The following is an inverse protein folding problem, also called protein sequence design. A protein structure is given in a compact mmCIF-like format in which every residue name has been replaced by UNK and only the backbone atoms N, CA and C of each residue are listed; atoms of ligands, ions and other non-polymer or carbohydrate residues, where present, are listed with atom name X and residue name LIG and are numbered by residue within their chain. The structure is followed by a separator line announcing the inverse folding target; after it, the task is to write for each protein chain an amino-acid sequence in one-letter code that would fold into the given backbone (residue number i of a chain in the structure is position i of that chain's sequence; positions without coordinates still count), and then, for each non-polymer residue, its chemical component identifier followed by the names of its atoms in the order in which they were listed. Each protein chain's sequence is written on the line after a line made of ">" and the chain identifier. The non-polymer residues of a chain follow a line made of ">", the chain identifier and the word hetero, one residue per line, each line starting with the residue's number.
data_IF_921575279332
#
_entry.id   IF_921575279332
#
_cell.length_a   1.000
_cell.length_b   1.000
_cell.length_c   1.000
_cell.angle_alpha   90.00
_cell.angle_beta   90.00
_cell.angle_gamma   90.00
#
_symmetry.space_group_name_H-M   'P 1'
#
loop_
_entity.id
_entity.type
_entity.pdbx_description
1 polymer ?
#
# COMPACT_ATOMS: atom_id res chain seq x y z
N UNK A 1 -9.51 -17.36 -7.63
CA UNK A 1 -8.35 -16.32 -7.89
C UNK A 1 -7.45 -16.26 -8.53
N UNK A 2 -6.88 -15.16 -8.90
CA UNK A 2 -6.01 -14.95 -10.63
C UNK A 2 -4.20 -15.11 -9.55
N UNK A 3 -3.13 -15.24 -10.18
CA UNK A 3 -2.37 -15.61 -9.73
C UNK A 3 -2.15 -14.18 -9.05
N UNK A 4 -2.10 -13.15 -9.45
CA UNK A 4 -2.07 -12.09 -8.72
C UNK A 4 -2.43 -12.00 -7.47
N UNK A 5 -3.72 -12.08 -7.49
CA UNK A 5 -4.68 -12.41 -6.21
C UNK A 5 -3.99 -12.85 -5.55
N UNK A 6 -3.60 -14.18 -5.49
CA UNK A 6 -2.97 -15.36 -4.78
C UNK A 6 -1.70 -14.62 -4.23
N UNK A 7 -0.91 -13.71 -5.06
CA UNK A 7 0.17 -13.17 -4.58
C UNK A 7 0.29 -12.16 -3.85
N UNK A 8 -0.46 -11.16 -4.17
CA UNK A 8 -1.41 -9.72 -3.19
C UNK A 8 -1.77 -11.02 -1.62
N UNK A 9 -2.43 -11.64 -1.49
CA UNK A 9 -3.06 -11.96 -0.85
C UNK A 9 -1.77 -12.52 0.58
N UNK A 10 -0.23 -12.86 -0.05
CA UNK A 10 0.80 -13.56 0.24
C UNK A 10 1.02 -12.28 1.33
N UNK A 11 1.15 -10.83 0.28
CA UNK A 11 1.81 -9.66 0.94
C UNK A 11 0.70 -9.23 1.94
N UNK A 12 -0.41 -9.55 2.21
CA UNK A 12 -1.29 -8.88 3.67
C UNK A 12 -1.00 -9.71 4.48
N UNK A 13 -0.79 -11.17 4.14
CA UNK A 13 -0.68 -12.15 5.03
C UNK A 13 0.50 -11.84 6.01
N UNK A 14 1.44 -11.49 5.14
CA UNK A 14 3.38 -11.04 5.75
C UNK A 14 2.81 -9.81 6.81
N UNK A 15 2.61 -8.78 5.84
CA UNK A 15 1.65 -7.55 6.72
C UNK A 15 1.20 -7.84 8.00
N UNK A 16 -0.32 -8.68 8.12
CA UNK A 16 -0.46 -9.10 9.58
C UNK A 16 -0.09 -10.04 10.11
N UNK A 17 1.06 -10.44 9.89
CA UNK A 17 2.05 -11.12 11.07
C UNK A 17 2.95 -10.59 11.06
N UNK A 18 2.84 -8.66 11.27
CA UNK A 18 3.94 -8.03 11.36
C UNK A 18 5.24 -8.34 10.99
N UNK A 19 5.46 -8.89 9.50
CA UNK A 19 6.87 -9.25 9.10
C UNK A 19 7.08 -8.29 7.72
N UNK A 20 7.05 -6.91 8.61
CA UNK A 20 6.82 -5.74 7.15
C UNK A 20 8.69 -5.99 6.00
N UNK A 21 9.35 -6.65 6.40
CA UNK A 21 10.19 -6.93 5.71
C UNK A 21 9.98 -7.66 4.80
N UNK A 22 9.43 -9.06 4.93
CA UNK A 22 9.04 -9.88 3.81
C UNK A 22 8.05 -9.44 3.05
N UNK A 23 6.82 -8.66 4.25
CA UNK A 23 5.87 -7.88 3.34
C UNK A 23 6.17 -6.93 2.24
N UNK A 24 7.36 -6.39 2.38
CA UNK A 24 7.77 -5.17 1.59
C UNK A 24 7.93 -5.87 0.46
N UNK A 25 9.22 -7.10 0.50
CA UNK A 25 10.00 -8.02 -0.74
C UNK A 25 9.11 -8.24 -1.62
N UNK A 26 7.80 -8.86 -0.88
CA UNK A 26 6.85 -9.67 -1.78
C UNK A 26 5.78 -8.20 -2.46
N UNK A 27 5.89 -7.27 -1.84
CA UNK A 27 5.11 -6.07 -2.49
C UNK A 27 5.69 -5.27 -3.82
N UNK A 28 7.00 -5.08 -3.22
CA UNK A 28 7.58 -4.50 -4.37
C UNK A 28 8.30 -5.91 -5.63
N UNK A 29 7.98 -6.94 -5.76
CA UNK A 29 8.06 -7.83 -6.21
C UNK A 29 7.08 -8.38 -7.50
N UNK A 30 5.64 -7.98 -6.67
CA UNK A 30 4.29 -7.86 -7.50
C UNK A 30 4.19 -6.93 -8.48
N UNK A 31 4.77 -5.54 -8.17
CA UNK A 31 4.13 -4.50 -8.52
C UNK A 31 4.74 -4.23 -10.26
N UNK A 32 5.53 -4.58 -10.60
CA UNK A 32 5.81 -4.84 -12.26
C UNK A 32 4.73 -5.50 -13.11
N UNK A 33 4.36 -6.81 -12.14
CA UNK A 33 3.08 -7.87 -13.01
C UNK A 33 2.05 -7.02 -13.19
N UNK A 34 1.53 -6.71 -11.77
CA UNK A 34 0.35 -5.93 -11.97
C UNK A 34 0.43 -4.52 -12.71
N UNK A 35 1.70 -4.18 -12.90
CA UNK A 35 1.68 -2.64 -13.47
C UNK A 35 1.47 -3.32 -15.40
N UNK A 36 1.95 -4.41 -15.65
CA UNK A 36 1.69 -4.90 -16.97
C UNK A 36 0.09 -5.52 -17.62
N UNK A 37 -0.31 -6.23 -16.22
CA UNK A 37 -1.82 -7.06 -16.25
C UNK A 37 -2.51 -5.20 -16.98
N UNK A 38 -1.74 -4.25 -16.10
CA UNK A 38 -2.97 -2.99 -16.04
C UNK A 38 -4.13 -3.53 -15.26
N UNK A 39 -3.88 -3.83 -13.94
CA UNK A 39 -5.19 -4.04 -13.07
C UNK A 39 -5.20 -2.63 -12.07
N UNK A 40 -5.80 -1.61 -12.75
CA UNK A 40 -6.20 -0.38 -11.88
C UNK A 40 -6.89 -0.50 -10.49
N UNK A 41 -7.34 -1.76 -9.71
CA UNK A 41 -7.82 -2.00 -8.95
C UNK A 41 -6.59 -2.55 -7.93
N UNK A 42 -6.03 -3.51 -8.63
CA UNK A 42 -5.22 -3.76 -7.47
C UNK A 42 -3.75 -2.75 -7.10
N UNK A 43 -3.44 -2.34 -8.24
CA UNK A 43 -2.36 -1.14 -8.14
C UNK A 43 -2.46 -0.44 -7.09
N UNK A 44 -3.45 0.75 -6.94
CA UNK A 44 -3.92 1.41 -5.99
C UNK A 44 -3.48 0.68 -4.54
N UNK A 45 -4.30 -0.53 -4.39
CA UNK A 45 -4.43 -1.52 -2.83
C UNK A 45 -3.23 -1.61 -2.80
N UNK A 46 -2.47 -2.31 -3.35
CA UNK A 46 -0.67 -2.31 -3.37
C UNK A 46 -0.08 -1.63 -2.90
N UNK A 47 -0.22 -0.34 -3.86
CA UNK A 47 0.70 1.12 -3.25
C UNK A 47 0.43 1.66 -1.76
N UNK A 48 -1.12 1.25 -1.52
CA UNK A 48 -1.27 2.31 -0.32
C UNK A 48 -1.08 1.50 0.76
N UNK A 49 -0.51 -0.12 0.67
CA UNK A 49 -0.19 -0.95 1.82
C UNK A 49 1.37 -0.76 1.79
N UNK A 50 2.01 -0.58 0.55
CA UNK A 50 3.28 -0.44 0.26
C UNK A 50 3.79 0.69 1.11
N UNK A 51 3.15 1.89 1.25
CA UNK A 51 3.07 2.72 2.33
C UNK A 51 2.61 2.76 3.63
N UNK A 52 1.85 2.22 3.95
CA UNK A 52 2.15 2.24 5.17
C UNK A 52 2.79 0.87 5.73
N UNK A 53 3.11 0.46 5.12
CA UNK A 53 4.26 -0.44 5.92
C UNK A 53 5.80 0.22 5.83
N UNK A 54 5.87 1.03 4.65
CA UNK A 54 7.24 2.18 4.84
C UNK A 54 6.84 2.78 5.88
N UNK A 55 5.97 3.72 6.60
CA UNK A 55 5.84 4.55 7.45
C UNK A 55 5.45 3.69 8.66
N UNK A 56 5.10 2.88 9.18
CA UNK A 56 4.40 2.06 10.41
C UNK A 56 5.21 0.80 10.86
N UNK A 57 5.31 0.49 9.33
CA UNK A 57 6.02 -1.14 9.63
C UNK A 57 7.84 -1.16 10.10
N UNK A 58 8.28 -0.10 8.97
CA UNK A 58 10.38 0.36 8.94
C UNK A 58 10.33 1.68 9.10
N UNK A 59 9.07 2.91 9.59
CA UNK A 59 9.48 4.01 9.99
C UNK A 59 10.76 5.30 9.06
N UNK A 60 10.26 4.85 7.80
CA UNK A 60 10.57 5.42 6.26
C UNK A 60 9.61 6.32 5.67
N UNK A 61 9.15 7.43 6.30
CA UNK A 61 8.55 8.57 6.11
C UNK A 61 8.34 9.01 4.65
N UNK A 62 9.82 9.20 3.83
CA UNK A 62 10.19 9.28 2.83
C UNK A 62 9.62 8.33 1.87
N UNK A 63 9.84 7.13 1.43
CA UNK A 63 9.74 6.00 1.21
C UNK A 63 7.73 6.02 0.96
N UNK A 64 7.10 6.05 2.49
CA UNK A 64 6.05 5.82 2.25
C UNK A 64 5.06 7.13 1.23
N UNK A 65 5.48 8.67 1.52
CA UNK A 65 5.32 9.39 1.00
C UNK A 65 5.23 8.94 -0.50
N UNK A 66 6.27 8.57 -1.30
CA UNK A 66 6.69 7.91 -2.72
C UNK A 66 5.52 7.23 -3.01
N UNK A 67 5.06 6.13 -2.14
CA UNK A 67 3.84 4.63 -2.28
C UNK A 67 2.53 6.15 -2.73
N UNK A 68 2.64 6.73 -1.42
CA UNK A 68 0.97 8.05 -1.80
C UNK A 68 0.80 8.82 -2.81
N UNK A 69 1.94 9.27 -3.26
CA UNK A 69 2.06 10.18 -4.25
C UNK A 69 1.59 9.25 -5.55
N UNK A 70 2.14 8.15 -5.75
CA UNK A 70 1.53 7.42 -7.01
C UNK A 70 0.45 6.55 -7.05
N UNK A 71 -0.41 6.80 -5.74
CA UNK A 71 -1.80 5.81 -5.44
C UNK A 71 -2.43 7.39 -6.35
N UNK A 72 -2.41 8.90 -5.58
CA UNK A 72 -2.53 10.11 -6.18
C UNK A 72 -2.29 10.42 -7.92
N UNK A 73 -1.42 10.19 -8.51
CA UNK A 73 -0.90 10.08 -9.70
C UNK A 73 -1.62 8.86 -10.56
N UNK A 74 -2.14 7.92 -10.15
CA UNK A 74 -2.92 6.95 -11.36
C UNK A 74 -4.65 6.35 -10.29
N UNK A 75 -5.07 6.68 -9.44
CA UNK A 75 -6.24 6.56 -9.02
C UNK A 75 -7.10 7.56 -8.88
N UNK A 76 -8.31 7.31 -9.31
CA UNK A 76 -9.39 8.27 -9.60
C UNK A 76 -10.43 8.03 -8.78
N UNK A 77 -10.00 6.96 -8.06
CA UNK A 77 -10.86 6.16 -6.86
C UNK A 77 -10.57 7.33 -5.77
N UNK A 78 -12.31 7.80 -5.18
CA UNK A 78 -12.41 8.49 -4.16
C UNK A 78 -11.79 8.24 -2.92
N UNK A 79 -12.02 6.95 -2.64
CA UNK A 79 -11.79 6.43 -1.07
C UNK A 79 -9.91 5.50 -0.96
N UNK A 80 -9.06 5.56 -2.35
CA UNK A 80 -8.56 5.28 -1.92
C UNK A 80 -7.28 6.52 -2.37
N UNK A 81 -7.77 7.52 -2.42
CA UNK A 81 -7.22 8.90 -3.06
C UNK A 81 -7.54 9.43 -1.19
N UNK A 82 -8.62 9.40 -1.04
CA UNK A 82 -8.62 9.73 0.48
C UNK A 82 -7.49 9.38 1.63
N UNK A 83 -7.24 8.00 1.13
CA UNK A 83 -6.35 7.10 2.10
C UNK A 83 -4.82 7.55 1.84
N UNK A 84 -4.51 7.85 0.52
CA UNK A 84 -3.65 8.11 0.37
C UNK A 84 -2.71 9.56 0.60
N UNK A 85 -3.95 10.54 0.42
CA UNK A 85 -3.75 11.98 0.91
C UNK A 85 -3.42 11.77 2.67
N UNK A 86 -4.63 11.06 3.56
CA UNK A 86 -4.08 10.83 5.06
C UNK A 86 -2.92 10.27 4.94
N UNK A 87 -2.20 9.43 4.49
CA UNK A 87 -0.67 8.97 4.64
C UNK A 87 0.27 10.19 4.23
N UNK A 88 0.16 10.87 3.05
CA UNK A 88 0.97 11.56 3.39
C UNK A 88 1.05 12.93 4.05
N UNK A 89 -0.14 13.11 5.02
CA UNK A 89 0.00 13.73 5.75
C UNK A 89 0.62 13.13 6.85
N UNK A 90 0.44 12.08 7.36
CA UNK A 90 1.01 10.85 8.67
C UNK A 90 2.72 10.95 8.15
N UNK A 91 2.96 10.62 6.89
CA UNK A 91 4.14 10.66 6.50
C UNK A 91 4.92 12.28 6.56
N UNK A 92 3.87 13.02 6.38
CA UNK A 92 5.03 14.57 7.00
C UNK A 92 4.96 14.95 8.20
N UNK A 93 4.19 14.18 8.97
CA UNK A 93 3.75 14.70 10.26
C UNK A 93 5.07 13.24 11.11
N UNK A 94 5.77 13.44 12.31
CA UNK A 94 6.31 11.88 12.80
C UNK A 94 5.09 11.58 13.97
N UNK A 95 4.19 10.70 13.19
CA UNK A 95 2.60 10.59 13.59
C UNK A 95 2.51 9.05 13.69
N UNK A 96 2.11 8.31 14.53
CA UNK A 96 1.88 6.74 14.53
C UNK A 96 0.47 6.46 14.08
N UNK A 97 0.57 5.24 13.46
CA UNK A 97 -0.52 4.92 12.65
C UNK A 97 -2.04 4.88 13.28
N UNK A 98 -3.21 5.80 12.72
CA UNK A 98 -4.83 5.68 12.86
C UNK A 98 -4.83 4.45 11.88
N UNK A 99 -5.97 3.18 12.27
CA UNK A 99 -5.85 2.29 12.06
C UNK A 99 -7.37 2.05 10.80
N UNK A 100 -6.77 2.27 9.39
CA UNK A 100 -7.19 2.28 8.24
C UNK A 100 -7.99 1.33 7.45
N UNK A 101 -7.16 0.25 7.76
CA UNK A 101 -7.66 -1.00 7.08
C UNK A 101 -9.37 -1.65 7.55
N UNK A 102 -9.82 -0.43 8.45
CA UNK A 102 -11.37 -0.79 8.67
C UNK A 102 -12.12 0.22 7.40
N UNK A 103 -11.23 0.80 6.85
CA UNK A 103 -11.82 1.91 5.66
C UNK A 103 -12.07 1.63 4.31
N UNK A 104 -11.39 0.26 4.31
CA UNK A 104 -11.03 -0.47 2.57
C UNK A 104 -12.04 -1.43 2.85
N UNK A 105 -13.40 -1.97 3.24
CA UNK A 105 -14.00 -2.80 3.18
C UNK A 105 -15.02 -2.45 2.05
N UNK A 106 -15.38 -3.36 1.24
CA UNK A 106 -16.66 -2.69 0.33
C UNK A 106 -17.84 -2.25 0.62
#
# INVERSE_FOLDING_TARGET
>A
MSSLEQAYAAVEQAYAAADFHTALERAEALLPDITAERDDQLLPRLQLLIGHIHLYGLQQPPQAAAAYRAVLQHCQEPSYRASAEAGLRDAATDQPATPWLEALQP
#
